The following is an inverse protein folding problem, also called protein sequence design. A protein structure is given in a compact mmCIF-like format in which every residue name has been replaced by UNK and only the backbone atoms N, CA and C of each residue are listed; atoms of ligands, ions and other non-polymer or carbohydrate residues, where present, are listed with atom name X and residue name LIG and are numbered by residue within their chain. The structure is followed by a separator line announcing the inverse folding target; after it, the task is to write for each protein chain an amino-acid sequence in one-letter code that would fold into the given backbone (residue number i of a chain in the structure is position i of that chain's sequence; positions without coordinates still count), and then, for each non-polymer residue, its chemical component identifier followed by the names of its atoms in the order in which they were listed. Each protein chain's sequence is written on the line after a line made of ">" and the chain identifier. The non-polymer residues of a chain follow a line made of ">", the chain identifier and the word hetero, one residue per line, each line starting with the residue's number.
data_IF_026259793087
#
_entry.id   IF_026259793087
#
_cell.length_a   1.000
_cell.length_b   1.000
_cell.length_c   1.000
_cell.angle_alpha   90.00
_cell.angle_beta   90.00
_cell.angle_gamma   90.00
#
_symmetry.space_group_name_H-M   'P 1'
#
loop_
_entity.id
_entity.type
_entity.pdbx_description
1 polymer ?
#
# COMPACT_ATOMS: atom_id res chain seq x y z
N UNK A 1 -10.03 67.25 -39.70
CA UNK A 1 -10.08 68.15 -38.62
C UNK A 1 -8.62 68.05 -37.48
N UNK A 2 -8.44 69.43 -37.63
CA UNK A 2 -7.18 69.62 -36.77
C UNK A 2 -5.76 68.51 -36.10
N UNK A 3 -4.56 69.09 -36.49
CA UNK A 3 -3.37 68.82 -35.54
C UNK A 3 -2.90 67.87 -35.43
N UNK A 4 -1.48 67.10 -35.48
CA UNK A 4 -0.05 67.74 -35.76
C UNK A 4 0.97 67.88 -34.83
N UNK A 5 2.57 67.56 -34.68
CA UNK A 5 3.41 67.51 -34.10
C UNK A 5 3.38 66.17 -33.33
N UNK A 6 4.51 64.99 -33.44
CA UNK A 6 5.68 65.07 -34.19
C UNK A 6 6.74 65.60 -34.03
N UNK A 7 7.81 64.87 -33.58
CA UNK A 7 9.04 65.01 -33.59
C UNK A 7 9.96 65.78 -32.24
N UNK A 8 11.10 65.07 -31.77
CA UNK A 8 12.36 64.70 -32.40
C UNK A 8 13.27 64.29 -31.61
N UNK A 9 14.16 62.53 -31.97
CA UNK A 9 15.52 62.28 -31.11
C UNK A 9 16.29 63.45 -31.58
N UNK A 10 17.22 63.77 -31.23
CA UNK A 10 18.80 63.72 -31.54
C UNK A 10 19.96 64.19 -30.18
N UNK A 11 21.00 63.57 -30.08
CA UNK A 11 22.29 63.89 -30.06
C UNK A 11 22.86 64.34 -28.77
N UNK A 12 24.16 64.64 -28.31
CA UNK A 12 25.76 63.96 -29.03
C UNK A 12 26.52 64.04 -27.81
N UNK A 13 27.33 63.76 -27.93
CA UNK A 13 29.16 63.06 -26.93
C UNK A 13 29.45 64.62 -26.52
N UNK A 14 30.45 63.70 -25.72
CA UNK A 14 31.89 64.59 -25.29
C UNK A 14 32.26 65.82 -25.11
N UNK A 15 32.83 65.87 -23.47
CA UNK A 15 34.70 66.21 -23.79
C UNK A 15 34.69 65.84 -22.16
N UNK A 16 35.76 65.47 -21.67
CA UNK A 16 37.33 65.83 -22.13
C UNK A 16 38.10 66.60 -21.21
N UNK A 17 39.08 66.08 -20.03
CA UNK A 17 40.08 66.78 -19.26
C UNK A 17 39.95 68.07 -18.66
N UNK A 18 40.87 68.37 -17.96
CA UNK A 18 41.92 68.05 -17.01
C UNK A 18 42.86 69.12 -16.21
N UNK A 19 42.98 68.76 -14.96
CA UNK A 19 44.23 69.64 -14.50
C UNK A 19 43.67 70.80 -13.64
N UNK A 20 44.70 71.59 -12.61
CA UNK A 20 45.71 70.88 -11.28
C UNK A 20 45.71 72.23 -10.99
N UNK A 21 45.64 72.97 -9.99
CA UNK A 21 45.82 73.38 -9.21
C UNK A 21 46.61 75.55 -9.21
N UNK A 22 46.97 75.85 -8.22
CA UNK A 22 46.51 76.25 -7.28
C UNK A 22 46.82 77.95 -7.35
N UNK A 23 45.85 79.06 -6.86
CA UNK A 23 46.55 79.71 -5.61
C UNK A 23 45.58 80.47 -4.77
N UNK A 24 45.91 81.03 -3.05
CA UNK A 24 45.31 82.36 -2.44
C UNK A 24 45.46 83.60 -2.33
N UNK A 25 44.57 84.33 -1.87
CA UNK A 25 45.19 85.56 -1.26
C UNK A 25 43.92 85.95 -0.32
N UNK A 26 43.17 85.98 0.83
CA UNK A 26 44.00 87.19 1.86
C UNK A 26 43.49 88.38 1.80
N UNK A 27 42.27 88.83 2.53
CA UNK A 27 42.03 89.83 3.34
C UNK A 27 40.84 90.13 4.11
N UNK A 28 40.58 90.10 5.38
CA UNK A 28 41.72 91.02 5.86
C UNK A 28 40.92 92.29 7.21
N UNK A 29 40.28 91.63 8.78
CA UNK A 29 39.94 92.70 9.17
C UNK A 29 40.75 92.28 10.63
N UNK A 30 40.38 93.13 11.85
CA UNK A 30 41.26 93.08 13.06
C UNK A 30 40.63 94.51 14.01
N UNK A 31 40.80 94.66 15.21
CA UNK A 31 41.80 94.19 15.99
C UNK A 31 41.33 92.21 17.17
N UNK A 32 41.47 92.07 18.19
CA UNK A 32 41.50 93.08 19.29
C UNK A 32 42.20 92.30 20.92
N UNK A 33 42.45 93.16 21.76
CA UNK A 33 42.93 92.10 22.80
C UNK A 33 41.90 90.85 23.83
N UNK A 34 42.66 90.08 23.92
CA UNK A 34 43.58 89.81 24.95
C UNK A 34 43.03 89.19 26.28
N UNK A 35 43.16 87.55 26.60
CA UNK A 35 42.98 87.15 27.70
C UNK A 35 43.58 85.73 27.17
N UNK A 36 44.70 85.17 27.99
CA UNK A 36 45.52 83.55 27.79
C UNK A 36 44.33 82.43 28.52
N UNK A 37 43.78 81.75 27.87
CA UNK A 37 43.37 80.66 27.74
C UNK A 37 43.65 79.61 27.10
N UNK A 38 44.45 78.51 27.41
CA UNK A 38 45.22 77.72 26.54
C UNK A 38 44.07 76.23 26.31
N UNK A 39 43.35 76.60 25.52
CA UNK A 39 41.98 75.55 25.34
C UNK A 39 42.70 74.48 23.65
N UNK A 40 43.13 73.40 23.77
CA UNK A 40 43.83 72.66 22.83
C UNK A 40 43.02 71.70 22.64
N UNK A 41 42.26 71.86 21.31
CA UNK A 41 41.01 70.84 20.15
C UNK A 41 41.83 69.76 20.16
N UNK A 42 40.99 68.67 20.29
CA UNK A 42 41.51 67.03 19.95
C UNK A 42 40.53 66.11 20.57
N UNK A 43 38.98 66.35 20.01
CA UNK A 43 38.00 65.27 20.73
C UNK A 43 38.13 64.01 19.51
N UNK A 44 39.41 63.25 19.53
CA UNK A 44 39.31 61.42 19.20
C UNK A 44 38.43 61.03 20.02
N UNK A 45 37.10 60.78 19.08
CA UNK A 45 36.57 59.31 20.42
C UNK A 45 37.39 58.57 20.29
N UNK A 46 38.24 58.33 22.04
CA UNK A 46 38.55 57.49 22.65
C UNK A 46 37.46 56.40 23.24
N UNK A 47 37.31 55.54 21.98
CA UNK A 47 36.59 53.87 22.69
C UNK A 47 36.99 54.08 24.09
N UNK A 48 36.32 53.96 24.93
CA UNK A 48 36.50 53.26 25.86
C UNK A 48 36.82 51.52 26.02
N UNK A 49 37.10 50.85 27.05
CA UNK A 49 36.87 49.14 26.77
C UNK A 49 35.82 49.15 27.05
N UNK A 50 34.72 50.15 27.84
CA UNK A 50 33.65 49.56 27.90
C UNK A 50 32.40 49.82 27.07
N UNK A 51 32.58 50.98 25.91
CA UNK A 51 32.31 51.04 24.42
C UNK A 51 31.87 49.85 24.05
N UNK A 52 33.46 49.13 23.43
CA UNK A 52 33.43 48.02 22.99
C UNK A 52 33.21 47.03 23.34
N UNK A 53 32.80 46.74 24.78
CA UNK A 53 32.45 45.62 25.08
C UNK A 53 30.59 45.82 24.85
N UNK A 54 30.09 46.52 25.33
CA UNK A 54 28.84 47.51 24.74
C UNK A 54 28.65 46.94 23.46
N UNK A 55 29.21 47.50 22.13
CA UNK A 55 29.04 47.24 20.58
C UNK A 55 28.88 45.60 20.62
N UNK A 56 30.32 44.91 21.45
CA UNK A 56 30.29 43.01 20.77
C UNK A 56 28.41 42.63 21.73
N UNK A 57 28.23 43.05 23.03
CA UNK A 57 27.18 42.59 23.60
C UNK A 57 25.26 43.09 22.30
N UNK A 58 26.16 44.71 22.04
CA UNK A 58 24.39 44.30 20.78
C UNK A 58 24.67 43.82 19.54
N UNK A 59 26.22 43.71 18.97
CA UNK A 59 26.06 42.59 17.97
C UNK A 59 26.20 41.17 18.15
N UNK A 60 25.94 40.79 19.09
CA UNK A 60 25.77 39.76 20.22
C UNK A 60 24.05 39.35 20.36
N UNK A 61 23.40 40.04 20.83
CA UNK A 61 22.30 40.69 20.91
C UNK A 61 21.01 40.88 19.24
N UNK A 62 21.75 41.19 18.31
CA UNK A 62 21.35 41.29 17.15
C UNK A 62 22.07 39.88 16.51
N UNK A 63 22.64 39.25 16.85
CA UNK A 63 22.96 38.03 15.72
C UNK A 63 22.12 36.71 16.87
N UNK A 64 22.04 36.72 17.94
CA UNK A 64 20.98 36.08 18.59
C UNK A 64 19.86 36.34 17.85
N UNK A 65 18.66 37.80 18.15
CA UNK A 65 17.68 37.74 17.65
C UNK A 65 17.51 37.33 15.47
N UNK A 66 18.67 37.66 15.26
CA UNK A 66 18.49 36.55 14.13
C UNK A 66 18.30 35.21 13.87
N UNK A 67 19.08 34.73 15.08
CA UNK A 67 19.23 33.66 15.05
C UNK A 67 17.44 33.05 15.57
N UNK A 68 16.97 33.82 16.38
CA UNK A 68 15.84 33.50 16.74
C UNK A 68 14.58 34.09 16.20
N UNK A 69 14.66 34.59 14.80
CA UNK A 69 13.98 35.07 14.14
C UNK A 69 14.06 33.77 12.74
N UNK A 70 15.49 33.75 12.24
CA UNK A 70 15.73 32.25 11.60
C UNK A 70 14.81 30.78 11.98
N UNK A 71 15.10 30.63 13.15
CA UNK A 71 14.71 29.59 14.32
C UNK A 71 13.00 29.70 14.21
N UNK A 72 12.64 30.70 14.43
CA UNK A 72 10.91 31.01 14.59
C UNK A 72 10.24 30.64 13.19
N UNK A 73 10.86 30.59 12.47
CA UNK A 73 10.01 30.03 10.81
C UNK A 73 9.18 28.72 11.10
N UNK A 74 8.39 28.47 12.11
CA UNK A 74 7.37 27.21 11.69
C UNK A 74 7.61 26.29 10.34
N UNK A 75 8.31 25.22 9.88
CA UNK A 75 8.36 24.92 9.14
C UNK A 75 6.90 24.71 7.93
N UNK A 76 6.80 25.18 6.87
CA UNK A 76 5.57 25.26 5.89
C UNK A 76 5.58 23.38 5.43
N UNK A 77 6.33 22.55 5.94
CA UNK A 77 5.40 21.58 5.40
C UNK A 77 6.02 20.68 6.82
N UNK A 78 4.65 19.97 7.61
CA UNK A 78 4.54 19.58 9.23
C UNK A 78 5.14 17.94 8.57
N UNK A 79 4.17 17.41 7.54
CA UNK A 79 4.97 16.19 7.93
C UNK A 79 5.29 15.39 6.10
N UNK A 80 5.41 14.48 5.92
CA UNK A 80 6.09 14.05 4.72
C UNK A 80 6.05 12.26 4.45
N UNK A 81 4.88 11.77 3.76
CA UNK A 81 5.13 10.32 3.53
C UNK A 81 5.02 10.22 1.77
N UNK A 82 5.42 9.15 1.38
CA UNK A 82 7.00 7.64 2.67
C UNK A 82 7.91 8.85 3.18
N UNK A 83 7.92 7.73 4.83
CA UNK A 83 8.76 8.64 5.66
C UNK A 83 10.71 7.93 5.02
N UNK A 84 11.45 9.20 5.54
CA UNK A 84 12.32 8.68 4.95
C UNK A 84 13.13 7.27 5.61
N UNK A 85 13.56 6.08 4.60
CA UNK A 85 13.86 4.92 5.29
C UNK A 85 13.00 4.35 5.09
N UNK A 86 11.41 4.54 4.82
CA UNK A 86 10.38 3.05 4.85
C UNK A 86 10.99 2.10 3.40
N UNK A 87 10.14 1.59 3.39
CA UNK A 87 10.00 0.41 2.53
C UNK A 87 8.30 0.29 2.46
N UNK A 88 8.39 0.73 1.20
CA UNK A 88 6.77 0.86 0.56
C UNK A 88 6.05 -0.12 -1.15
N UNK A 89 5.06 -1.33 -0.22
CA UNK A 89 4.15 -1.56 -1.29
C UNK A 89 3.00 -0.64 -2.07
N UNK A 90 3.51 -0.98 -3.40
CA UNK A 90 1.86 -0.47 -4.28
C UNK A 90 2.59 0.07 -5.49
N UNK A 91 2.21 0.11 -6.51
CA UNK A 91 2.07 1.09 -7.78
C UNK A 91 0.74 1.18 -8.40
N UNK A 92 0.36 2.13 -8.45
CA UNK A 92 0.58 3.46 -7.71
C UNK A 92 0.66 3.80 -5.92
N UNK A 93 1.78 4.58 -6.19
CA UNK A 93 2.25 4.57 -4.55
C UNK A 93 1.14 5.85 -3.99
N UNK A 94 1.22 6.68 -2.93
CA UNK A 94 0.83 8.04 -2.20
C UNK A 94 1.49 8.53 -1.50
N UNK A 95 2.37 9.66 -2.09
CA UNK A 95 2.82 10.43 -1.80
C UNK A 95 1.64 11.87 -1.49
N UNK A 96 2.45 11.85 0.16
CA UNK A 96 1.47 12.77 0.89
C UNK A 96 1.93 13.76 1.82
N UNK A 97 2.25 15.13 1.38
CA UNK A 97 2.73 16.24 2.43
C UNK A 97 1.85 17.26 3.19
N UNK A 98 1.94 16.96 4.34
CA UNK A 98 0.86 18.20 5.32
C UNK A 98 1.69 19.24 5.32
N UNK A 99 0.79 19.94 4.50
CA UNK A 99 1.31 21.58 4.68
C UNK A 99 0.89 22.47 5.77
N UNK A 100 1.37 23.51 5.86
CA UNK A 100 0.75 24.67 6.97
C UNK A 100 -0.42 25.56 6.23
N UNK A 101 -1.17 25.78 7.26
CA UNK A 101 -2.29 26.40 6.80
C UNK A 101 -2.12 28.14 6.09
N UNK A 102 -2.69 28.16 5.34
CA UNK A 102 -2.55 29.38 4.28
C UNK A 102 -1.70 29.31 3.39
N UNK A 103 -0.96 28.34 2.87
CA UNK A 103 -0.04 28.29 1.66
C UNK A 103 -0.62 28.26 0.42
N UNK A 104 -0.39 29.06 -0.41
CA UNK A 104 -0.83 29.48 -1.73
C UNK A 104 -0.89 27.90 -2.77
N UNK A 105 -1.13 27.31 -3.80
CA UNK A 105 -1.20 26.09 -4.44
C UNK A 105 0.34 26.62 -5.28
N UNK A 106 0.50 28.05 -5.96
CA UNK A 106 1.35 28.39 -6.87
C UNK A 106 2.75 28.73 -6.19
N UNK A 107 2.60 28.38 -4.41
CA UNK A 107 4.18 28.18 -3.66
C UNK A 107 4.62 27.60 -3.87
N UNK A 108 3.95 26.00 -3.81
CA UNK A 108 4.32 24.87 -3.01
C UNK A 108 4.59 23.61 -4.64
N UNK A 109 6.23 22.92 -4.50
CA UNK A 109 6.28 22.26 -5.33
C UNK A 109 6.55 21.13 -5.09
N UNK A 110 6.28 19.84 -5.47
CA UNK A 110 6.51 18.48 -5.61
C UNK A 110 7.02 18.17 -6.38
N UNK A 111 8.36 17.26 -6.30
CA UNK A 111 9.55 16.75 -7.12
C UNK A 111 9.12 15.18 -6.83
N UNK A 112 9.59 14.37 -7.68
CA UNK A 112 9.57 12.76 -7.59
C UNK A 112 10.73 12.56 -8.50
N UNK A 113 11.90 12.04 -7.87
CA UNK A 113 13.56 11.68 -8.48
C UNK A 113 14.18 13.01 -9.42
N UNK A 114 13.43 14.06 -9.00
CA UNK A 114 13.94 15.15 -9.85
C UNK A 114 13.16 15.73 -10.66
N UNK A 115 11.98 15.44 -11.11
CA UNK A 115 10.83 15.68 -12.07
C UNK A 115 9.55 16.35 -11.00
N UNK A 116 9.20 17.27 -11.61
CA UNK A 116 8.45 18.26 -11.22
C UNK A 116 6.97 17.41 -11.57
N UNK A 117 6.17 16.91 -10.29
CA UNK A 117 4.75 16.41 -10.34
C UNK A 117 3.92 17.09 -10.23
N UNK A 118 3.97 18.81 -9.65
CA UNK A 118 3.16 19.59 -8.83
C UNK A 118 1.82 19.23 -9.70
N UNK A 119 1.93 19.81 -11.30
CA UNK A 119 0.32 19.59 -12.28
C UNK A 119 -0.06 18.20 -11.68
N UNK A 120 0.26 17.23 -11.04
CA UNK A 120 -0.74 15.79 -10.95
C UNK A 120 -1.20 15.89 -9.84
N UNK A 121 -0.56 16.59 -8.62
CA UNK A 121 -0.70 16.84 -7.14
C UNK A 121 -2.29 17.36 -6.78
N UNK A 122 -3.00 16.98 -5.97
CA UNK A 122 -4.19 17.37 -5.87
C UNK A 122 -3.91 18.39 -3.90
N UNK A 123 -4.45 19.17 -3.60
CA UNK A 123 -4.27 20.00 -2.39
C UNK A 123 -5.55 19.96 -1.79
N UNK A 124 -5.68 19.82 -0.72
CA UNK A 124 -7.43 19.37 -0.20
C UNK A 124 -6.77 19.98 1.56
N UNK A 125 -7.39 20.49 2.30
CA UNK A 125 -7.68 20.51 3.71
C UNK A 125 -6.17 21.19 4.02
N UNK A 126 -4.83 21.35 3.62
CA UNK A 126 -3.89 21.46 3.79
C UNK A 126 -2.73 19.87 3.59
N UNK A 127 -3.05 19.37 2.80
CA UNK A 127 -2.36 18.34 2.41
C UNK A 127 -2.48 17.99 0.64
N UNK A 128 -1.17 18.15 0.34
CA UNK A 128 -0.63 17.55 -1.04
C UNK A 128 -1.00 16.45 -1.09
N UNK A 129 -1.28 15.94 -1.89
CA UNK A 129 -1.14 14.33 -2.44
C UNK A 129 -1.30 14.02 -3.94
N UNK A 130 -0.14 13.04 -4.29
CA UNK A 130 -0.02 12.85 -5.31
C UNK A 130 0.45 11.50 -5.14
N UNK A 131 -0.78 10.85 -6.29
CA UNK A 131 -0.78 9.37 -6.60
C UNK A 131 0.07 8.93 -7.88
N UNK A 132 1.01 8.01 -8.16
CA UNK A 132 1.69 8.19 -9.12
C UNK A 132 2.27 6.86 -9.22
N UNK A 133 2.47 6.17 -10.34
CA UNK A 133 2.99 4.83 -10.84
C UNK A 133 4.74 5.16 -10.14
N UNK A 134 5.08 4.32 -9.29
CA UNK A 134 6.71 4.22 -9.59
C UNK A 134 7.43 3.00 -9.73
N UNK A 135 8.44 2.53 -10.11
CA UNK A 135 8.90 1.35 -10.39
C UNK A 135 9.32 0.66 -8.78
N UNK A 136 10.13 -0.34 -9.02
CA UNK A 136 11.01 -1.22 -7.62
C UNK A 136 12.39 0.13 -7.70
N UNK A 137 12.82 -0.24 -6.16
CA UNK A 137 14.27 0.60 -6.25
C UNK A 137 13.88 1.98 -5.10
N UNK A 138 14.83 2.93 -5.09
CA UNK A 138 15.31 4.01 -4.52
C UNK A 138 14.47 5.22 -5.09
N UNK A 139 13.52 5.74 -4.19
CA UNK A 139 13.17 6.89 -5.15
C UNK A 139 12.86 8.34 -3.67
N UNK A 140 12.94 9.18 -4.60
CA UNK A 140 13.61 10.44 -3.97
C UNK A 140 12.06 11.38 -4.14
N UNK A 141 11.33 11.68 -2.69
CA UNK A 141 10.03 12.80 -2.80
C UNK A 141 10.82 13.69 -2.40
N UNK A 142 10.65 15.29 -2.49
CA UNK A 142 11.40 16.43 -2.01
C UNK A 142 9.93 17.40 -2.79
N UNK A 143 10.14 18.21 -1.28
CA UNK A 143 9.00 19.24 -1.54
C UNK A 143 9.28 21.02 -1.07
N UNK A 144 9.63 21.70 -1.84
CA UNK A 144 9.80 22.71 -2.01
C UNK A 144 8.54 24.17 -1.17
N UNK A 145 8.60 25.18 -1.29
CA UNK A 145 7.84 25.75 -0.67
C UNK A 145 8.77 27.61 -0.77
N UNK A 146 8.12 28.48 -1.65
CA UNK A 146 8.80 29.06 -1.83
C UNK A 146 9.94 29.55 -2.62
N UNK A 147 10.40 28.58 -3.34
CA UNK A 147 11.70 28.13 -4.48
C UNK A 147 12.80 27.87 -3.03
N UNK A 148 12.31 27.31 -2.01
CA UNK A 148 13.36 27.04 -0.52
C UNK A 148 12.48 25.21 -0.47
N UNK A 149 13.62 24.28 -0.28
CA UNK A 149 13.41 23.21 0.09
C UNK A 149 13.08 23.54 1.72
N UNK A 150 11.79 22.52 1.61
CA UNK A 150 11.10 22.30 2.86
C UNK A 150 11.37 21.10 3.62
N UNK A 151 11.02 19.99 2.85
CA UNK A 151 11.31 18.59 3.26
C UNK A 151 11.98 17.83 2.05
N UNK A 152 12.47 16.59 2.04
CA UNK A 152 13.07 15.64 1.81
C UNK A 152 12.78 14.08 1.89
N UNK A 153 12.50 12.93 1.11
CA UNK A 153 12.29 11.48 1.73
C UNK A 153 12.79 10.65 0.83
N UNK A 154 13.89 9.71 1.23
CA UNK A 154 14.45 8.68 0.25
C UNK A 154 13.13 7.64 0.74
N UNK A 155 12.74 6.76 -0.27
CA UNK A 155 12.30 5.64 0.49
C UNK A 155 12.32 4.56 -0.91
N UNK A 156 12.25 3.13 -0.30
CA UNK A 156 12.20 2.03 -1.45
C UNK A 156 11.14 1.61 -1.60
N UNK A 157 10.40 1.28 -2.94
CA UNK A 157 9.71 0.57 -4.00
C UNK A 157 9.74 -0.45 -3.51
N UNK A 158 9.17 -1.54 -3.48
CA UNK A 158 8.98 -2.97 -3.65
C UNK A 158 7.47 -3.29 -3.64
N UNK A 159 7.68 -3.83 -5.02
CA UNK A 159 5.91 -4.43 -5.40
C UNK A 159 6.16 -5.78 -5.37
N UNK A 160 6.89 -6.93 -4.76
CA UNK A 160 7.44 -7.95 -4.61
C UNK A 160 6.72 -8.72 -3.90
N UNK A 161 5.28 -9.50 -3.92
CA UNK A 161 4.65 -9.86 -2.93
C UNK A 161 5.63 -11.38 -2.14
N UNK A 162 5.30 -11.66 -1.14
CA UNK A 162 6.22 -12.74 -0.01
C UNK A 162 5.18 -13.62 -1.11
N UNK A 163 6.43 -14.95 -1.17
CA UNK A 163 5.71 -16.07 -1.29
C UNK A 163 5.02 -17.01 -0.33
N UNK A 164 4.11 -17.85 -0.34
CA UNK A 164 3.08 -18.33 0.72
C UNK A 164 3.08 -20.00 -0.42
N UNK A 165 3.53 -20.96 0.27
CA UNK A 165 3.42 -22.47 0.13
C UNK A 165 2.23 -23.48 0.89
N UNK A 166 1.46 -23.76 1.01
CA UNK A 166 0.94 -25.03 1.45
C UNK A 166 1.22 -26.37 1.29
N UNK A 167 2.52 -26.69 1.72
CA UNK A 167 3.01 -27.70 1.65
C UNK A 167 1.89 -28.91 2.12
N UNK A 168 1.13 -28.91 3.12
CA UNK A 168 0.21 -30.17 3.07
C UNK A 168 -0.39 -29.66 4.46
N UNK A 169 -1.52 -30.78 4.52
CA UNK A 169 -3.04 -30.95 5.39
C UNK A 169 -3.12 -32.07 6.14
N UNK A 170 -3.03 -32.04 7.18
CA UNK A 170 -4.00 -33.53 8.07
C UNK A 170 -4.94 -33.48 9.18
N UNK A 171 -6.29 -33.97 8.30
CA UNK A 171 -7.13 -33.84 9.04
C UNK A 171 -7.34 -35.12 9.93
N UNK A 172 -6.99 -34.69 11.76
CA UNK A 172 -7.68 -35.56 12.60
C UNK A 172 -9.33 -35.77 13.06
N UNK A 173 -8.92 -37.09 13.60
CA UNK A 173 -10.09 -37.48 13.66
C UNK A 173 -11.28 -36.60 15.49
N UNK A 174 -10.67 -35.52 15.85
CA UNK A 174 -11.27 -34.32 16.41
C UNK A 174 -11.86 -33.38 15.49
N UNK A 175 -11.84 -33.42 14.37
CA UNK A 175 -12.40 -32.61 13.64
C UNK A 175 -11.50 -31.42 13.46
N UNK A 176 -10.32 -31.10 13.84
CA UNK A 176 -8.92 -30.31 13.42
C UNK A 176 -8.04 -30.51 12.28
N UNK A 177 -8.22 -29.81 11.42
CA UNK A 177 -7.25 -30.18 10.00
C UNK A 177 -6.15 -29.12 10.54
N UNK A 178 -4.85 -29.81 10.52
CA UNK A 178 -3.74 -29.16 10.77
C UNK A 178 -3.65 -28.79 9.56
N UNK A 179 -2.55 -27.22 9.29
CA UNK A 179 -2.20 -26.85 7.78
C UNK A 179 -0.66 -26.42 8.57
N UNK A 180 0.17 -27.12 7.36
CA UNK A 180 1.42 -26.84 7.24
C UNK A 180 2.21 -26.24 6.26
N UNK A 181 3.00 -25.07 6.02
CA UNK A 181 3.64 -24.13 4.76
C UNK A 181 4.89 -23.82 5.00
N UNK A 182 4.98 -22.48 3.98
CA UNK A 182 6.02 -21.91 3.84
C UNK A 182 5.54 -20.24 3.62
N UNK A 183 6.42 -19.21 4.49
CA UNK A 183 5.85 -17.83 3.88
C UNK A 183 7.40 -17.31 3.81
N UNK A 184 7.56 -17.68 2.71
CA UNK A 184 9.39 -16.85 2.48
C UNK A 184 9.50 -15.17 2.09
N UNK A 185 9.67 -14.24 2.37
CA UNK A 185 10.21 -13.02 2.40
C UNK A 185 8.73 -12.38 3.71
N UNK A 186 7.70 -13.18 4.20
CA UNK A 186 6.97 -12.32 4.71
C UNK A 186 7.76 -12.20 6.45
N UNK A 187 6.85 -10.81 6.81
CA UNK A 187 6.96 -10.14 8.14
C UNK A 187 6.31 -10.44 8.93
N UNK A 188 4.78 -11.69 8.96
CA UNK A 188 3.72 -12.03 9.19
C UNK A 188 2.89 -12.48 8.59
N UNK A 189 2.48 -13.61 9.05
CA UNK A 189 1.31 -14.79 8.47
C UNK A 189 0.19 -14.13 9.64
N UNK A 190 -0.87 -14.36 8.67
CA UNK A 190 -2.54 -13.97 9.06
C UNK A 190 -3.57 -15.34 8.57
N UNK A 191 -4.24 -15.52 9.58
CA UNK A 191 -5.37 -16.50 9.69
C UNK A 191 -6.62 -15.89 9.84
N UNK A 192 -7.34 -15.63 8.64
CA UNK A 192 -8.33 -14.56 8.43
C UNK A 192 -7.95 -13.00 9.09
N UNK A 193 -8.58 -12.50 9.91
CA UNK A 193 -8.13 -11.11 10.69
C UNK A 193 -6.84 -11.70 11.99
N UNK A 194 -6.40 -12.95 12.29
CA UNK A 194 -5.72 -13.44 12.88
C UNK A 194 -4.24 -13.34 12.89
N UNK A 195 -2.99 -12.20 13.28
CA UNK A 195 -1.74 -13.11 13.08
C UNK A 195 -1.44 -13.93 13.96
N UNK A 196 -0.39 -15.14 12.82
CA UNK A 196 0.00 -16.05 13.69
C UNK A 196 1.15 -15.78 14.01
N UNK A 197 2.12 -16.27 14.53
CA UNK A 197 3.61 -16.66 14.67
C UNK A 197 3.98 -17.71 13.25
N UNK A 198 5.58 -17.36 12.90
CA UNK A 198 6.26 -17.61 11.85
C UNK A 198 7.58 -18.60 12.73
N UNK A 199 7.62 -19.94 12.44
CA UNK A 199 9.04 -19.94 12.77
C UNK A 199 10.52 -19.30 12.51
N UNK A 200 11.28 -19.17 12.72
CA UNK A 200 12.75 -18.41 12.39
C UNK A 200 12.88 -19.21 10.68
N UNK A 201 12.68 -20.30 10.72
CA UNK A 201 12.91 -20.85 9.07
C UNK A 201 11.82 -20.49 7.78
N UNK A 202 10.80 -19.20 8.06
CA UNK A 202 9.73 -19.42 7.57
C UNK A 202 8.85 -19.87 7.46
N UNK A 203 8.63 -20.82 8.10
CA UNK A 203 8.00 -22.28 8.33
C UNK A 203 6.30 -22.10 9.13
N UNK A 204 5.34 -22.47 8.90
CA UNK A 204 4.25 -22.30 9.62
C UNK A 204 3.41 -23.70 9.85
N UNK A 205 2.68 -23.79 11.24
CA UNK A 205 1.71 -24.89 11.41
C UNK A 205 0.67 -24.11 12.16
N UNK A 206 -0.56 -24.24 11.42
CA UNK A 206 -1.67 -24.37 11.77
C UNK A 206 -2.85 -25.23 12.48
N UNK A 207 -3.40 -24.97 13.14
CA UNK A 207 -4.58 -25.62 13.68
C UNK A 207 -6.15 -25.57 13.85
N UNK A 208 -7.55 -25.80 12.93
CA UNK A 208 -7.91 -25.09 12.47
C UNK A 208 -9.60 -26.21 13.03
N UNK A 209 -10.30 -25.91 13.61
CA UNK A 209 -11.77 -26.75 13.89
C UNK A 209 -12.52 -26.03 12.14
N UNK A 210 -12.82 -27.24 12.20
CA UNK A 210 -13.21 -27.56 10.14
C UNK A 210 -14.74 -27.56 10.31
N UNK A 211 -15.60 -27.87 11.74
CA UNK A 211 -16.87 -27.77 11.87
C UNK A 211 -17.05 -26.25 12.54
N UNK A 212 -15.91 -25.14 13.03
CA UNK A 212 -16.37 -23.63 12.78
C UNK A 212 -16.15 -23.00 11.77
N UNK A 213 -15.18 -23.57 10.83
CA UNK A 213 -14.69 -22.47 9.60
C UNK A 213 -14.06 -23.43 8.58
N UNK A 214 -15.18 -23.85 7.37
CA UNK A 214 -15.25 -25.21 6.28
C UNK A 214 -13.97 -24.62 5.60
N UNK A 215 -13.10 -22.90 5.44
CA UNK A 215 -12.27 -22.57 4.73
C UNK A 215 -11.44 -21.84 5.48
N UNK A 216 -10.18 -21.31 5.01
CA UNK A 216 -9.62 -20.53 5.80
C UNK A 216 -8.67 -19.76 5.14
N UNK A 217 -8.98 -18.51 5.30
CA UNK A 217 -7.82 -17.15 4.13
C UNK A 217 -7.08 -17.17 5.14
N UNK A 218 -5.32 -17.54 4.74
CA UNK A 218 -4.06 -17.40 4.83
C UNK A 218 -3.41 -16.54 4.16
N UNK A 219 -3.13 -15.48 4.83
CA UNK A 219 -2.64 -14.22 4.54
C UNK A 219 -0.63 -14.43 4.76
N UNK A 220 -0.11 -14.13 3.57
CA UNK A 220 1.49 -13.53 4.49
C UNK A 220 1.18 -11.85 3.63
N UNK A 221 2.36 -10.87 4.77
CA UNK A 221 2.35 -10.27 4.41
C UNK A 221 4.05 -9.23 4.85
N UNK A 222 4.78 -9.06 3.96
CA UNK A 222 6.03 -8.47 3.78
C UNK A 222 5.99 -7.39 4.68
N UNK A 223 7.30 -6.79 4.80
CA UNK A 223 7.76 -5.61 5.52
C UNK A 223 7.58 -3.71 4.40
N UNK A 224 7.34 -4.40 3.02
CA UNK A 224 6.83 -3.25 2.62
C UNK A 224 4.95 -2.90 2.41
N UNK A 225 4.47 -3.78 3.04
CA UNK A 225 2.97 -3.77 3.18
C UNK A 225 2.41 -5.29 1.77
N UNK A 226 3.21 -6.01 1.02
CA UNK A 226 2.76 -6.49 -0.05
C UNK A 226 1.57 -7.88 0.67
N UNK A 227 1.26 -8.63 0.07
CA UNK A 227 0.26 -9.42 0.43
C UNK A 227 -0.13 -10.43 -0.87
N UNK A 228 0.20 -11.71 -0.35
CA UNK A 228 0.26 -13.28 -0.62
C UNK A 228 -1.28 -13.59 0.15
N UNK A 229 -2.35 -14.47 -0.41
CA UNK A 229 -3.57 -14.78 -0.03
C UNK A 229 -3.33 -16.27 -0.18
N UNK A 230 -3.52 -17.27 0.04
CA UNK A 230 -4.00 -18.34 -0.10
C UNK A 230 -5.32 -18.81 0.72
N UNK A 231 -6.30 -19.38 -0.16
CA UNK A 231 -7.65 -20.21 0.49
C UNK A 231 -7.67 -21.42 0.67
N UNK A 232 -7.96 -22.32 1.90
CA UNK A 232 -7.06 -23.67 1.83
C UNK A 232 -8.36 -24.09 2.41
N UNK A 233 -9.55 -25.02 2.04
CA UNK A 233 -10.30 -25.85 2.59
C UNK A 233 -9.90 -26.67 3.55
N UNK A 234 -10.87 -26.80 4.86
CA UNK A 234 -10.34 -27.60 6.28
C UNK A 234 -11.10 -28.40 6.16
N UNK A 235 -11.96 -28.85 5.49
CA UNK A 235 -12.65 -30.28 5.42
C UNK A 235 -12.37 -30.70 4.03
N UNK A 236 -10.80 -30.51 2.88
CA UNK A 236 -10.62 -31.45 1.59
C UNK A 236 -11.43 -32.62 1.40
N UNK A 237 -11.73 -33.00 0.18
CA UNK A 237 -12.23 -34.59 0.07
C UNK A 237 -11.44 -35.21 0.12
N UNK A 238 -11.18 -36.48 0.70
CA UNK A 238 -10.25 -36.88 0.77
C UNK A 238 -9.68 -37.34 -1.19
N UNK A 239 -8.77 -38.44 -1.32
CA UNK A 239 -8.39 -38.52 -2.45
C UNK A 239 -9.10 -39.96 -2.75
N UNK A 240 -9.96 -39.65 -4.20
CA UNK A 240 -10.89 -40.77 -3.88
C UNK A 240 -10.22 -41.18 -5.30
N UNK A 241 -10.31 -42.53 -4.93
CA UNK A 241 -9.80 -43.33 -6.44
C UNK A 241 -11.07 -44.16 -6.83
N UNK A 242 -12.03 -43.19 -7.51
CA UNK A 242 -13.53 -43.87 -7.70
C UNK A 242 -14.13 -44.49 -9.07
N UNK A 243 -14.70 -45.20 -9.17
CA UNK A 243 -15.67 -46.02 -9.90
C UNK A 243 -16.95 -45.71 -10.37
N UNK A 244 -17.21 -45.25 -11.90
CA UNK A 244 -19.07 -44.92 -12.08
C UNK A 244 -20.16 -46.18 -11.73
N UNK A 245 -21.06 -45.95 -11.28
CA UNK A 245 -22.22 -46.87 -10.78
C UNK A 245 -23.50 -46.30 -11.55
N UNK A 246 -23.56 -46.76 -12.24
CA UNK A 246 -25.48 -46.40 -13.21
C UNK A 246 -26.13 -46.95 -11.92
N UNK A 247 -27.77 -46.56 -12.43
CA UNK A 247 -29.23 -46.69 -11.67
C UNK A 247 -28.76 -48.15 -11.84
N UNK A 248 -29.27 -48.53 -12.52
CA UNK A 248 -29.09 -49.96 -12.98
C UNK A 248 -28.10 -51.18 -11.98
N UNK A 249 -27.11 -50.68 -12.33
CA UNK A 249 -26.18 -51.22 -11.38
C UNK A 249 -26.56 -50.92 -10.15
N UNK A 250 -26.49 -49.70 -9.46
CA UNK A 250 -26.86 -49.18 -7.68
C UNK A 250 -28.20 -50.20 -7.31
N UNK A 251 -29.18 -49.97 -8.44
CA UNK A 251 -30.55 -50.96 -8.19
C UNK A 251 -30.63 -52.90 -8.19
N UNK A 252 -29.23 -52.98 -8.31
CA UNK A 252 -28.88 -54.32 -8.53
C UNK A 252 -28.72 -55.06 -7.48
N UNK A 253 -28.39 -55.60 -6.76
CA UNK A 253 -27.76 -55.94 -5.45
C UNK A 253 -26.50 -56.66 -5.77
N UNK A 254 -26.43 -57.89 -6.26
CA UNK A 254 -25.64 -58.32 -7.49
C UNK A 254 -24.18 -57.78 -7.95
N UNK A 255 -24.76 -56.45 -9.09
CA UNK A 255 -24.13 -56.01 -9.66
C UNK A 255 -23.34 -55.09 -8.52
N UNK A 256 -24.10 -54.30 -7.65
CA UNK A 256 -23.66 -53.28 -6.90
C UNK A 256 -22.80 -54.19 -5.90
N UNK A 257 -23.02 -55.30 -5.60
CA UNK A 257 -21.88 -56.49 -4.68
C UNK A 257 -21.10 -56.32 -5.27
N UNK A 258 -20.92 -57.02 -6.97
CA UNK A 258 -19.62 -56.94 -7.21
C UNK A 258 -18.71 -55.60 -7.87
N UNK A 259 -19.17 -54.37 -7.61
CA UNK A 259 -18.85 -53.28 -7.69
C UNK A 259 -18.22 -53.27 -6.30
N UNK A 260 -18.74 -53.12 -4.79
CA UNK A 260 -17.89 -53.53 -3.50
C UNK A 260 -16.81 -54.35 -3.57
N UNK A 261 -16.97 -55.49 -3.88
CA UNK A 261 -15.87 -56.68 -4.30
C UNK A 261 -14.88 -56.64 -5.16
N UNK A 262 -15.15 -55.40 -5.75
CA UNK A 262 -13.90 -55.01 -7.08
C UNK A 262 -13.03 -53.57 -6.09
N UNK A 263 -13.58 -52.89 -5.23
CA UNK A 263 -13.36 -51.83 -4.25
C UNK A 263 -12.28 -52.85 -3.50
N UNK A 264 -13.02 -53.84 -2.65
CA UNK A 264 -11.94 -54.40 -1.63
C UNK A 264 -10.87 -55.29 -2.10
N UNK A 265 -10.73 -55.36 -3.51
CA UNK A 265 -9.81 -55.98 -3.91
C UNK A 265 -8.76 -55.55 -5.04
N UNK A 266 -8.52 -53.86 -4.76
CA UNK A 266 -8.14 -53.26 -5.60
C UNK A 266 -7.72 -51.51 -4.92
N UNK A 267 -7.00 -50.57 -5.26
CA UNK A 267 -6.51 -49.34 -4.51
C UNK A 267 -7.76 -48.31 -5.09
N UNK A 268 -9.23 -48.86 -5.89
CA UNK A 268 -9.95 -47.97 -5.11
C UNK A 268 -10.72 -47.95 -4.07
N UNK A 269 -11.57 -46.75 -3.83
CA UNK A 269 -11.57 -46.41 -2.71
C UNK A 269 -13.22 -45.70 -2.35
N UNK A 270 -13.82 -45.31 -3.61
CA UNK A 270 -14.92 -44.84 -3.66
C UNK A 270 -15.48 -44.89 -4.76
N UNK A 271 -17.50 -44.59 -5.17
CA UNK A 271 -17.84 -45.08 -5.80
C UNK A 271 -19.12 -43.80 -6.37
N UNK A 272 -18.86 -43.05 -7.51
CA UNK A 272 -19.93 -42.46 -8.37
C UNK A 272 -20.92 -43.09 -8.56
N UNK A 273 -22.05 -42.73 -7.69
CA UNK A 273 -23.02 -43.74 -7.85
C UNK A 273 -24.15 -41.99 -8.64
N UNK A 274 -24.76 -42.74 -9.74
CA UNK A 274 -26.30 -42.07 -10.22
C UNK A 274 -27.34 -41.80 -9.14
N UNK A 275 -27.26 -40.41 -8.66
CA UNK A 275 -28.42 -40.00 -8.24
C UNK A 275 -29.90 -39.43 -9.17
N UNK A 276 -28.97 -38.41 -10.43
CA UNK A 276 -29.67 -38.49 -11.75
C UNK A 276 -28.97 -38.70 -12.83
N UNK A 277 -29.29 -39.26 -13.73
CA UNK A 277 -28.54 -39.32 -14.66
C UNK A 277 -29.00 -38.47 -15.51
N UNK A 278 -28.65 -38.42 -17.20
CA UNK A 278 -28.85 -38.05 -18.44
C UNK A 278 -30.20 -38.05 -18.96
N UNK A 279 -30.99 -39.19 -18.49
CA UNK A 279 -32.43 -39.24 -18.84
C UNK A 279 -33.27 -38.74 -18.11
N UNK A 280 -32.89 -37.35 -17.07
CA UNK A 280 -33.70 -36.97 -16.67
C UNK A 280 -34.51 -37.49 -15.02
N UNK A 281 -34.05 -38.82 -15.31
CA UNK A 281 -34.76 -39.41 -13.98
C UNK A 281 -33.85 -39.79 -12.53
N UNK A 282 -34.37 -39.14 -11.97
CA UNK A 282 -34.26 -39.36 -10.35
C UNK A 282 -34.17 -40.61 -10.08
N UNK A 283 -33.12 -41.45 -9.04
CA UNK A 283 -32.77 -42.71 -9.05
C UNK A 283 -33.53 -43.64 -8.38
N UNK A 284 -34.24 -43.05 -7.60
CA UNK A 284 -35.33 -43.21 -6.30
C UNK A 284 -36.58 -42.93 -6.15
N UNK A 285 -37.25 -42.96 -5.42
CA UNK A 285 -38.65 -42.07 -5.13
C UNK A 285 -38.38 -40.95 -4.31
N UNK A 286 -37.99 -40.05 -4.69
CA UNK A 286 -38.01 -38.74 -4.72
C UNK A 286 -39.13 -38.06 -3.83
N UNK A 287 -38.92 -37.39 -2.79
CA UNK A 287 -40.14 -35.93 -2.14
C UNK A 287 -40.11 -34.87 -2.74
N UNK A 288 -39.08 -34.40 -4.47
CA UNK A 288 -38.91 -33.21 -4.19
C UNK A 288 -40.22 -32.72 -4.78
N UNK A 289 -40.93 -31.63 -4.95
CA UNK A 289 -42.21 -31.26 -5.05
C UNK A 289 -42.18 -31.30 -6.85
N UNK A 290 -41.07 -30.75 -7.29
CA UNK A 290 -40.87 -30.58 -8.96
C UNK A 290 -40.68 -32.01 -9.36
N UNK A 291 -39.81 -33.24 -9.16
CA UNK A 291 -39.77 -34.40 -9.52
C UNK A 291 -41.02 -35.04 -9.41
N UNK A 292 -41.87 -35.08 -8.34
CA UNK A 292 -43.39 -35.54 -7.99
C UNK A 292 -44.57 -35.09 -9.52
N UNK A 293 -44.43 -33.87 -9.23
CA UNK A 293 -44.85 -32.82 -10.68
C UNK A 293 -44.96 -33.58 -12.21
N UNK A 294 -43.40 -33.39 -12.44
CA UNK A 294 -43.10 -33.67 -13.57
C UNK A 294 -42.35 -35.04 -13.51
N UNK A 295 -43.14 -36.01 -12.76
CA UNK A 295 -42.75 -37.03 -12.75
C UNK A 295 -41.43 -38.22 -12.98
N UNK A 296 -40.70 -36.88 -12.93
CA UNK A 296 -39.11 -37.49 -12.97
C UNK A 296 -38.52 -38.51 -12.22
N UNK A 297 -38.75 -39.42 -11.63
CA UNK A 297 -38.55 -40.12 -10.45
C UNK A 297 -38.46 -41.81 -10.65
N UNK A 298 -37.63 -42.29 -10.38
CA UNK A 298 -37.60 -43.94 -10.33
C UNK A 298 -38.95 -44.50 -9.11
N UNK A 299 -40.41 -44.39 -9.23
CA UNK A 299 -41.59 -45.27 -8.25
C UNK A 299 -41.45 -46.30 -7.97
N UNK A 300 -40.61 -47.56 -8.54
CA UNK A 300 -39.92 -49.03 -8.41
C UNK A 300 -38.80 -49.30 -9.10
N UNK A 301 -38.28 -50.32 -8.61
CA UNK A 301 -36.98 -50.45 -9.39
C UNK A 301 -35.78 -49.66 -9.09
N UNK A 302 -35.71 -48.88 -8.76
CA UNK A 302 -34.76 -47.57 -8.59
C UNK A 302 -33.70 -48.04 -7.21
N UNK A 303 -32.85 -46.85 -7.28
CA UNK A 303 -31.90 -47.56 -5.83
C UNK A 303 -32.56 -47.70 -4.66
N UNK A 304 -32.33 -48.54 -4.24
CA UNK A 304 -32.31 -48.66 -2.41
C UNK A 304 -30.88 -47.99 -1.71
N UNK A 305 -31.06 -46.56 -1.53
CA UNK A 305 -30.38 -45.62 -1.05
C UNK A 305 -29.51 -46.11 0.30
N UNK A 306 -31.03 -46.30 1.22
CA UNK A 306 -30.17 -46.60 2.68
C UNK A 306 -28.98 -47.69 2.33
N UNK A 307 -29.92 -48.73 1.85
CA UNK A 307 -28.91 -49.90 1.58
C UNK A 307 -27.34 -49.81 1.27
N UNK A 308 -27.69 -48.95 0.20
CA UNK A 308 -26.29 -48.78 -0.44
C UNK A 308 -25.47 -47.76 0.10
N UNK A 309 -25.72 -46.69 0.80
CA UNK A 309 -25.06 -45.74 2.06
C UNK A 309 -24.16 -46.95 2.93
N UNK A 310 -25.52 -47.57 3.33
CA UNK A 310 -24.51 -48.76 4.61
C UNK A 310 -23.97 -50.01 4.22
N UNK A 311 -23.72 -49.92 3.08
CA UNK A 311 -22.66 -51.02 2.00
C UNK A 311 -21.42 -50.21 2.00
N UNK A 312 -21.75 -48.46 1.65
CA UNK A 312 -20.37 -47.93 1.14
C UNK A 312 -19.72 -47.62 2.71
N UNK A 313 -20.50 -47.37 3.82
CA UNK A 313 -19.92 -47.02 5.10
C UNK A 313 -19.56 -48.65 5.68
N UNK A 314 -20.01 -48.97 6.17
CA UNK A 314 -19.58 -50.14 6.20
C UNK A 314 -18.23 -51.28 5.91
N UNK A 315 -18.17 -50.97 4.59
CA UNK A 315 -16.67 -50.88 3.47
C UNK A 315 -15.46 -50.37 3.60
N UNK A 316 -15.91 -49.13 4.05
CA UNK A 316 -15.15 -47.74 4.35
C UNK A 316 -14.94 -47.16 2.90
N UNK A 317 -15.82 -47.21 1.92
CA UNK A 317 -15.91 -47.18 0.50
C UNK A 317 -16.58 -45.41 0.42
N UNK A 318 -16.12 -44.35 -0.30
CA UNK A 318 -16.88 -43.19 -0.54
C UNK A 318 -18.06 -42.96 -1.17
N UNK A 319 -18.97 -42.52 -1.06
CA UNK A 319 -19.99 -42.83 -1.91
C UNK A 319 -19.74 -41.15 -2.44
N UNK A 320 -19.87 -40.77 -4.02
CA UNK A 320 -20.18 -39.20 -4.39
C UNK A 320 -21.53 -39.74 -5.36
N UNK A 321 -22.51 -38.97 -4.95
CA UNK A 321 -23.12 -38.70 -5.80
C UNK A 321 -23.72 -37.69 -7.33
N UNK A 322 -23.76 -38.82 -8.07
CA UNK A 322 -23.72 -38.04 -9.65
C UNK A 322 -25.15 -37.70 -9.74
N UNK A 323 -25.08 -36.20 -9.73
CA UNK A 323 -26.84 -35.40 -10.46
C UNK A 323 -26.16 -34.79 -11.54
N UNK A 324 -26.95 -35.47 -12.80
CA UNK A 324 -26.47 -34.66 -14.57
C UNK A 324 -27.60 -33.10 -14.04
N UNK A 325 -27.13 -32.00 -14.55
CA UNK A 325 -27.24 -30.82 -14.37
C UNK A 325 -28.07 -30.59 -16.06
N UNK A 326 -27.77 -30.00 -16.89
CA UNK A 326 -28.01 -29.15 -18.09
C UNK A 326 -28.64 -30.48 -18.94
N UNK A 327 -27.84 -31.55 -19.22
CA UNK A 327 -28.51 -32.71 -19.84
C UNK A 327 -29.86 -33.74 -19.34
N UNK A 328 -30.45 -33.09 -19.68
CA UNK A 328 -32.45 -33.30 -18.93
C UNK A 328 -33.40 -32.97 -19.81
N UNK A 329 -33.71 -34.06 -20.45
CA UNK A 329 -34.45 -34.28 -21.36
C UNK A 329 -36.14 -33.65 -21.11
N UNK A 330 -36.15 -33.73 -19.78
CA UNK A 330 -37.73 -33.37 -18.86
C UNK A 330 -37.95 -32.22 -18.69
N UNK A 331 -36.35 -31.84 -17.79
CA UNK A 331 -36.59 -30.30 -17.25
C UNK A 331 -36.18 -29.33 -17.77
N UNK A 332 -35.31 -29.38 -18.99
CA UNK A 332 -34.28 -28.22 -19.74
C UNK A 332 -34.89 -27.24 -20.87
#
# INVERSE_FOLDING_TARGET
>A
MFYDRGRRRIFTRRSLAARLVPRAKITGKRVSRMATGRANANRGLKLTPKALWGMVGIALLLLLVILLTVARGKPAVKSLLPANGALVAGSPVTVRAELKKGLRPEEVRLMVDGDDLTGKASLENEALTLVTELADGEHRVEVAVGGKMEKSSIFQVDNTPPDLQIDGWELRDDGITVITGSAEGSASLYVEERRVKLAEDGTFRLEVNRNELASVRISAVDAAGNRREVVVDTAPPPQVKGVHVSIWVAANLDLFRKMVDLVKRTELNGLQIDVKDETGMVAYPSQVPLAEEVGSHLKKGGVDIERVMDKCWYNEIYPIARIVCFKDPIVA
#
